data_IF_601456477524
#
_entry.id   IF_601456477524
#
_cell.length_a   1.000
_cell.length_b   1.000
_cell.length_c   1.000
_cell.angle_alpha   90.00
_cell.angle_beta   90.00
_cell.angle_gamma   90.00
#
_symmetry.space_group_name_H-M   'P 1'
#
loop_
_entity.id
_entity.type
_entity.pdbx_description
1 polymer ?
#
# COMPACT_ATOMS: atom_id res chain seq x y z
N UNK A 1 -13.86 30.69 -13.01
CA UNK A 1 -13.62 29.53 -11.95
C UNK A 1 -14.09 28.27 -11.95
N UNK A 2 -13.91 27.11 -12.39
CA UNK A 2 -14.26 26.17 -12.06
C UNK A 2 -14.83 25.98 -10.14
N UNK A 3 -16.01 26.40 -10.13
CA UNK A 3 -16.08 26.14 -8.78
C UNK A 3 -15.79 24.58 -8.11
N UNK A 4 -14.96 24.86 -7.10
CA UNK A 4 -14.37 23.24 -6.21
C UNK A 4 -15.91 22.52 -6.14
N UNK A 5 -15.55 21.20 -6.94
CA UNK A 5 -16.75 19.96 -6.73
C UNK A 5 -16.46 19.56 -4.97
N UNK A 6 -17.48 19.44 -4.45
CA UNK A 6 -17.13 18.69 -2.64
C UNK A 6 -17.66 17.82 -2.92
N UNK A 7 -17.16 17.26 -1.55
CA UNK A 7 -17.85 15.35 -1.78
C UNK A 7 -19.14 15.78 -1.35
N UNK A 8 -20.01 16.39 -1.03
CA UNK A 8 -21.23 16.42 -1.16
C UNK A 8 -22.06 16.89 -2.65
N UNK A 9 -20.84 17.46 -3.21
CA UNK A 9 -21.80 17.35 -4.53
C UNK A 9 -21.67 16.51 -5.56
N UNK A 10 -20.79 15.76 -5.27
CA UNK A 10 -20.24 14.52 -5.90
C UNK A 10 -21.78 13.25 -4.85
N UNK A 11 -21.86 12.97 -3.79
CA UNK A 11 -22.87 12.59 -2.88
C UNK A 11 -24.00 12.64 -3.33
N UNK A 12 -24.50 13.84 -3.61
CA UNK A 12 -25.84 14.19 -4.32
C UNK A 12 -26.21 14.25 -5.60
N UNK A 13 -25.12 13.93 -6.63
CA UNK A 13 -25.36 13.66 -8.07
C UNK A 13 -25.51 13.01 -8.37
N UNK A 14 -26.49 13.32 -9.72
CA UNK A 14 -27.77 11.92 -9.83
C UNK A 14 -26.79 11.38 -11.47
N UNK A 15 -26.60 10.21 -11.75
CA UNK A 15 -26.28 9.30 -13.06
C UNK A 15 -27.08 9.81 -13.93
N UNK A 16 -26.87 10.56 -15.03
CA UNK A 16 -27.75 10.40 -16.04
C UNK A 16 -27.29 9.25 -17.30
N UNK A 17 -26.67 9.14 -17.43
CA UNK A 17 -26.03 7.77 -18.41
C UNK A 17 -24.61 8.03 -18.67
N UNK A 18 -24.13 7.17 -19.39
CA UNK A 18 -22.98 6.96 -20.22
C UNK A 18 -22.67 7.75 -21.65
N UNK A 19 -21.46 8.52 -21.77
CA UNK A 19 -21.51 9.04 -22.84
C UNK A 19 -19.79 8.63 -23.68
N UNK A 20 -20.08 8.09 -24.58
CA UNK A 20 -19.32 7.25 -25.87
C UNK A 20 -18.62 6.15 -24.87
N UNK A 21 -18.90 5.62 -23.98
CA UNK A 21 -18.69 3.96 -23.59
C UNK A 21 -17.11 4.64 -22.80
N UNK A 22 -17.53 6.26 -22.53
CA UNK A 22 -15.76 6.48 -21.60
C UNK A 22 -16.06 7.07 -20.80
N UNK A 23 -17.40 8.23 -20.34
CA UNK A 23 -17.59 8.90 -19.57
C UNK A 23 -18.83 9.02 -18.79
N UNK A 24 -18.97 8.69 -17.59
CA UNK A 24 -20.19 8.63 -16.67
C UNK A 24 -20.74 10.03 -16.91
N UNK A 25 -21.67 10.58 -17.54
CA UNK A 25 -22.49 11.64 -17.29
C UNK A 25 -23.09 11.70 -15.96
N UNK A 26 -22.99 12.67 -15.17
CA UNK A 26 -23.75 13.15 -13.78
C UNK A 26 -24.22 14.80 -13.66
N UNK A 27 -25.42 14.77 -12.72
CA UNK A 27 -25.24 16.04 -12.73
C UNK A 27 -25.80 16.64 -11.22
N UNK A 28 -25.27 17.39 -11.08
CA UNK A 28 -25.57 18.13 -9.60
C UNK A 28 -25.48 19.16 -8.95
N UNK A 29 -26.41 19.97 -7.89
CA UNK A 29 -26.52 21.00 -7.47
C UNK A 29 -25.08 21.63 -6.97
N UNK A 30 -24.14 22.71 -7.30
CA UNK A 30 -23.32 23.27 -6.92
C UNK A 30 -24.13 23.67 -5.28
N UNK A 31 -23.22 23.04 -4.31
CA UNK A 31 -23.69 23.46 -2.94
C UNK A 31 -23.10 24.93 -2.59
N UNK A 32 -21.77 25.53 -3.72
CA UNK A 32 -21.30 26.94 -3.23
C UNK A 32 -22.18 28.11 -3.98
N UNK A 33 -23.16 29.06 -2.90
CA UNK A 33 -22.53 29.99 -2.07
C UNK A 33 -24.23 30.84 -2.68
N UNK A 34 -24.60 30.69 -0.64
CA UNK A 34 -25.81 31.11 -0.28
C UNK A 34 -25.78 32.81 -0.68
N UNK A 35 -24.30 33.53 -1.25
CA UNK A 35 -24.80 34.83 -1.69
C UNK A 35 -25.94 35.22 -2.75
N UNK A 36 -26.70 35.55 -2.26
CA UNK A 36 -28.06 35.99 -3.50
C UNK A 36 -28.03 36.57 -4.57
N UNK A 37 -25.88 36.31 -5.30
CA UNK A 37 -26.11 36.49 -6.64
C UNK A 37 -26.14 35.59 -7.34
N UNK A 38 -25.91 34.28 -6.78
CA UNK A 38 -25.32 33.29 -7.58
C UNK A 38 -26.44 31.96 -7.40
N UNK A 39 -27.53 32.33 -7.46
CA UNK A 39 -28.87 31.71 -7.66
C UNK A 39 -29.44 31.25 -9.03
N UNK A 40 -28.71 32.14 -10.01
CA UNK A 40 -28.48 31.61 -11.43
C UNK A 40 -27.95 30.54 -11.55
N UNK A 41 -27.06 30.09 -11.22
CA UNK A 41 -25.87 29.01 -11.16
C UNK A 41 -26.71 27.69 -11.60
N UNK A 42 -26.72 27.24 -13.09
CA UNK A 42 -27.76 26.57 -12.99
C UNK A 42 -26.93 24.81 -12.89
N UNK A 43 -27.70 23.47 -13.14
CA UNK A 43 -27.22 23.01 -12.67
C UNK A 43 -25.88 22.58 -13.40
N UNK A 44 -24.53 22.09 -12.27
CA UNK A 44 -23.39 21.43 -12.74
C UNK A 44 -23.29 19.91 -13.58
N UNK A 45 -22.83 20.09 -14.62
CA UNK A 45 -22.61 18.70 -15.55
C UNK A 45 -20.79 17.79 -15.07
N UNK A 46 -21.32 16.97 -14.96
CA UNK A 46 -20.27 16.58 -14.58
C UNK A 46 -19.48 15.68 -15.75
N UNK A 47 -18.38 15.33 -16.27
CA UNK A 47 -18.17 13.86 -17.10
C UNK A 47 -16.82 13.36 -16.66
N UNK A 48 -17.38 12.30 -15.88
CA UNK A 48 -16.54 11.04 -15.21
C UNK A 48 -16.21 10.42 -15.77
N UNK A 49 -14.08 10.69 -16.05
CA UNK A 49 -13.59 9.60 -16.93
C UNK A 49 -13.70 8.09 -16.00
N UNK A 50 -14.78 6.61 -16.79
CA UNK A 50 -14.92 5.97 -16.15
C UNK A 50 -13.92 4.97 -15.88
N UNK A 51 -12.96 5.07 -16.44
CA UNK A 51 -11.88 4.23 -16.07
C UNK A 51 -10.92 4.63 -15.19
N UNK A 52 -10.69 5.84 -14.66
CA UNK A 52 -9.76 6.60 -13.99
C UNK A 52 -10.68 6.37 -12.75
N UNK A 53 -11.72 6.65 -12.84
CA UNK A 53 -13.15 6.66 -11.70
C UNK A 53 -12.59 5.38 -11.10
N UNK A 54 -13.18 4.42 -11.59
CA UNK A 54 -13.43 2.91 -11.02
C UNK A 54 -11.81 2.40 -10.57
N UNK A 55 -10.70 2.72 -11.14
CA UNK A 55 -9.27 2.42 -11.19
C UNK A 55 -9.19 3.34 -9.33
N UNK A 56 -9.57 4.04 -9.87
CA UNK A 56 -8.90 5.24 -8.01
C UNK A 56 -9.68 4.27 -6.93
N UNK A 57 -10.98 4.21 -6.88
CA UNK A 57 -11.64 3.53 -5.89
C UNK A 57 -11.67 2.20 -6.09
N UNK A 58 -11.05 1.62 -6.61
CA UNK A 58 -10.80 -0.15 -6.35
C UNK A 58 -9.24 0.01 -5.68
N UNK A 59 -8.07 1.36 -6.37
CA UNK A 59 -6.85 0.78 -5.87
C UNK A 59 -7.06 1.92 -3.94
N UNK A 60 -8.12 2.91 -3.86
CA UNK A 60 -8.10 2.91 -2.25
C UNK A 60 -8.66 1.67 -1.87
N UNK A 61 -9.75 1.01 -2.08
CA UNK A 61 -10.48 0.16 -1.57
C UNK A 61 -9.27 -1.51 -0.97
N UNK A 62 -8.38 -1.06 -2.44
CA UNK A 62 -7.21 -2.59 -2.41
C UNK A 62 -6.58 -2.14 -0.93
N UNK A 63 -6.10 -0.58 -0.83
CA UNK A 63 -4.38 -0.32 0.04
C UNK A 63 -5.73 -0.18 1.44
N UNK A 64 -7.19 0.17 1.40
CA UNK A 64 -7.67 -0.24 2.66
C UNK A 64 -7.12 -1.64 3.32
N UNK A 65 -7.84 -2.18 2.00
CA UNK A 65 -7.58 -3.73 3.00
C UNK A 65 -6.44 -4.41 3.18
N UNK A 66 -5.64 -3.85 2.24
CA UNK A 66 -3.88 -4.06 2.85
C UNK A 66 -3.16 -3.88 3.45
N UNK A 67 -3.15 -2.39 3.87
CA UNK A 67 -2.62 -1.02 4.57
C UNK A 67 -2.86 -0.87 5.52
N UNK A 68 -4.83 -1.05 5.67
CA UNK A 68 -4.89 -0.57 7.23
C UNK A 68 -4.88 -1.60 8.20
N UNK A 69 -4.63 -3.12 7.64
CA UNK A 69 -4.52 -4.23 8.24
C UNK A 69 -3.33 -4.18 9.23
N UNK A 70 -2.18 -3.05 8.85
CA UNK A 70 -1.31 -2.30 9.78
C UNK A 70 -1.57 -1.58 10.55
N UNK A 71 -2.87 -1.22 10.54
CA UNK A 71 -3.06 -0.09 11.91
C UNK A 71 -3.23 -0.63 13.10
N UNK A 72 -2.67 -1.49 13.65
CA UNK A 72 -2.48 -2.16 15.41
C UNK A 72 -3.06 -0.96 16.00
N UNK A 73 -4.03 -1.05 16.37
CA UNK A 73 -4.94 -0.56 17.85
C UNK A 73 -4.34 0.76 18.46
N UNK A 74 -4.78 2.10 18.28
CA UNK A 74 -4.49 3.15 19.15
C UNK A 74 -5.52 3.19 20.24
N UNK A 75 -5.63 2.35 21.24
CA UNK A 75 -6.33 2.19 22.63
C UNK A 75 -5.95 3.67 22.94
N UNK A 76 -6.60 4.79 22.82
CA UNK A 76 -6.43 6.03 23.85
C UNK A 76 -7.09 5.87 25.05
N UNK A 77 -6.06 6.04 25.53
CA UNK A 77 -6.15 5.91 27.62
C UNK A 77 -6.50 7.09 27.87
N UNK A 78 -7.20 7.93 27.69
CA UNK A 78 -7.37 9.48 28.60
C UNK A 78 -6.91 9.29 30.12
N UNK A 79 -6.05 9.83 29.91
CA UNK A 79 -5.28 11.12 31.38
C UNK A 79 -5.15 10.05 32.62
N UNK A 80 -3.83 9.64 32.84
CA UNK A 80 -3.21 9.80 33.94
C UNK A 80 -1.53 10.14 34.43
N UNK A 81 -1.22 11.55 34.78
CA UNK A 81 0.13 11.58 35.78
C UNK A 81 1.13 10.83 35.97
N UNK A 82 2.62 11.37 35.34
CA UNK A 82 3.59 11.06 36.34
C UNK A 82 4.62 10.56 36.14
N UNK A 83 5.81 11.06 35.14
CA UNK A 83 7.64 10.62 35.74
C UNK A 83 8.09 10.05 34.56
N UNK A 84 9.57 10.04 34.03
CA UNK A 84 10.33 9.42 33.84
C UNK A 84 10.43 8.48 32.96
N UNK A 85 10.70 8.68 31.34
CA UNK A 85 10.87 8.17 30.34
C UNK A 85 10.51 8.08 29.01
N UNK A 86 11.93 8.51 28.44
CA UNK A 86 11.64 9.15 26.65
C UNK A 86 11.54 7.44 26.31
N UNK A 87 10.14 6.89 26.21
CA UNK A 87 9.93 5.85 25.48
C UNK A 87 9.56 6.69 23.69
N UNK A 88 10.83 5.67 23.05
CA UNK A 88 10.60 5.99 21.84
C UNK A 88 9.48 5.50 21.69
N UNK A 89 8.69 6.41 20.54
CA UNK A 89 7.61 6.39 20.04
C UNK A 89 7.56 5.63 18.90
N UNK A 90 7.39 4.04 18.69
CA UNK A 90 7.04 3.42 17.78
C UNK A 90 6.07 4.64 16.59
N UNK A 91 6.69 4.95 15.57
CA UNK A 91 6.32 5.50 14.62
C UNK A 91 5.42 4.23 13.77
N UNK A 92 3.89 4.59 13.82
CA UNK A 92 2.78 3.36 13.23
C UNK A 92 3.47 2.85 12.30
N UNK A 93 4.60 1.34 12.16
CA UNK A 93 4.58 0.59 11.20
C UNK A 93 3.69 -0.10 10.43
N UNK A 94 3.81 0.27 9.16
CA UNK A 94 2.74 -0.14 8.19
C UNK A 94 3.39 -1.78 7.78
N UNK A 95 2.48 -3.01 7.86
CA UNK A 95 2.92 -3.90 7.74
C UNK A 95 1.41 -4.87 7.74
N UNK A 96 1.97 -6.48 6.82
CA UNK A 96 0.64 -7.46 6.75
C UNK A 96 0.35 -8.13 8.45
N UNK A 97 -0.94 -8.19 8.59
CA UNK A 97 -1.21 -8.81 9.84
C UNK A 97 -1.33 -10.08 10.08
N UNK A 98 -0.57 -10.90 11.30
CA UNK A 98 -0.71 -11.85 11.49
C UNK A 98 -1.54 -12.83 10.86
N UNK A 99 -2.72 -12.60 10.67
CA UNK A 99 -4.27 -12.91 10.02
C UNK A 99 -3.88 -12.82 8.40
N UNK A 100 -4.16 -14.10 7.73
CA UNK A 100 -4.34 -13.70 6.55
C UNK A 100 -5.92 -12.59 6.10
N UNK A 101 -5.23 -11.84 5.79
CA UNK A 101 -6.41 -10.58 5.39
C UNK A 101 -6.78 -11.11 3.77
N UNK A 102 -8.23 -11.31 4.13
CA UNK A 102 -8.80 -11.51 2.27
C UNK A 102 -10.01 -10.49 2.48
N UNK A 103 -10.23 -9.97 1.63
CA UNK A 103 -11.31 -9.04 1.36
C UNK A 103 -11.65 -9.67 -0.19
N UNK A 104 -12.93 -9.86 -0.11
CA UNK A 104 -13.83 -10.25 -1.58
C UNK A 104 -14.28 -9.00 -2.24
N UNK A 105 -13.12 -8.80 -3.66
CA UNK A 105 -13.66 -7.81 -4.17
C UNK A 105 -15.36 -7.25 -4.84
N UNK A 106 -15.28 -6.23 -5.60
CA UNK A 106 -17.02 -6.22 -5.35
C UNK A 106 -17.80 -7.07 -6.49
N UNK A 107 -16.92 -7.91 -6.88
CA UNK A 107 -17.64 -8.96 -8.04
C UNK A 107 -17.93 -9.94 -7.43
N UNK A 108 -17.42 -10.72 -6.12
CA UNK A 108 -17.43 -11.68 -5.71
C UNK A 108 -16.48 -13.17 -5.97
N UNK A 109 -15.64 -12.63 -7.34
CA UNK A 109 -14.16 -13.43 -7.85
C UNK A 109 -13.06 -13.06 -7.55
N UNK A 110 -12.92 -11.86 -7.03
CA UNK A 110 -11.20 -11.45 -6.63
C UNK A 110 -11.37 -11.40 -5.14
N UNK A 111 -9.79 -11.95 -4.70
CA UNK A 111 -9.55 -12.23 -3.36
C UNK A 111 -8.10 -11.00 -3.45
N UNK A 112 -8.57 -9.60 -2.34
CA UNK A 112 -7.55 -9.27 -1.95
C UNK A 112 -6.62 -9.73 -0.59
N UNK A 113 -5.94 -10.45 -0.91
CA UNK A 113 -4.73 -10.94 -0.24
C UNK A 113 -3.66 -10.44 0.36
N UNK A 114 -2.79 -10.62 1.13
CA UNK A 114 -1.78 -10.14 1.87
C UNK A 114 -1.36 -10.83 3.04
N UNK A 115 -0.73 -11.93 2.53
CA UNK A 115 -0.05 -13.41 3.66
C UNK A 115 1.40 -12.92 4.07
N UNK A 116 1.91 -13.75 5.03
CA UNK A 116 2.83 -14.25 5.00
C UNK A 116 3.27 -15.46 4.54
N UNK A 117 3.77 -15.81 3.94
CA UNK A 117 4.95 -16.94 3.48
C UNK A 117 5.82 -17.07 3.09
N UNK A 118 5.93 -18.43 4.27
CA UNK A 118 7.87 -19.78 4.22
C UNK A 118 8.33 -19.66 2.91
N UNK A 119 9.29 -19.26 2.88
CA UNK A 119 9.78 -19.82 1.62
C UNK A 119 10.55 -21.29 1.40
N UNK A 120 10.70 -22.02 0.48
CA UNK A 120 11.06 -23.39 0.76
C UNK A 120 11.72 -24.10 -0.87
N UNK A 121 13.06 -24.54 -1.43
CA UNK A 121 13.60 -23.69 -0.14
C UNK A 121 14.05 -22.30 0.63
N UNK A 122 14.88 -21.88 1.25
CA UNK A 122 15.07 -20.56 1.77
C UNK A 122 16.15 -19.72 0.52
N UNK A 123 15.51 -19.38 -0.25
CA UNK A 123 16.42 -18.70 -1.29
C UNK A 123 18.01 -17.57 0.07
N UNK A 124 18.77 -17.92 -0.78
CA UNK A 124 19.98 -16.69 -0.89
C UNK A 124 19.82 -15.47 -1.48
N UNK A 125 20.59 -14.00 -0.70
CA UNK A 125 20.20 -13.24 -0.58
C UNK A 125 21.14 -12.79 -1.40
N UNK A 126 21.16 -12.12 -2.89
CA UNK A 126 22.01 -12.39 -3.37
C UNK A 126 22.72 -10.91 -3.40
N UNK A 127 24.19 -10.30 -3.34
CA UNK A 127 24.08 -8.87 -2.81
C UNK A 127 23.67 -8.15 -1.73
N UNK A 128 23.70 -9.02 -0.67
CA UNK A 128 23.92 -9.09 0.79
C UNK A 128 24.70 -8.42 1.24
N UNK A 129 24.87 -7.38 1.54
CA UNK A 129 26.52 -6.62 1.69
C UNK A 129 25.97 -6.16 3.55
N UNK A 130 27.51 -5.61 4.20
CA UNK A 130 27.12 -5.43 5.68
C UNK A 130 26.68 -3.87 5.37
N UNK A 131 26.74 -2.78 4.78
CA UNK A 131 25.07 -2.08 5.02
C UNK A 131 24.08 -2.22 4.56
N UNK A 132 23.61 -3.06 3.93
CA UNK A 132 22.15 -3.20 3.98
C UNK A 132 21.81 -4.74 5.10
N UNK A 133 23.27 -5.19 5.44
CA UNK A 133 22.55 -5.67 7.48
C UNK A 133 22.28 -4.63 8.62
N UNK A 134 23.34 -3.45 8.52
CA UNK A 134 22.92 -2.37 9.60
C UNK A 134 21.72 -1.87 8.89
N UNK A 135 20.96 -1.61 7.93
CA UNK A 135 19.84 -1.50 7.77
C UNK A 135 18.68 -2.21 7.89
N UNK A 136 18.87 -3.58 7.82
CA UNK A 136 17.91 -4.64 8.49
C UNK A 136 17.84 -4.34 9.53
N UNK A 137 19.05 -4.59 10.45
CA UNK A 137 19.47 -4.76 11.49
C UNK A 137 18.32 -3.42 12.92
N UNK A 138 18.92 -2.48 11.65
CA UNK A 138 17.66 -0.80 12.57
C UNK A 138 16.89 -1.17 12.38
N UNK A 139 15.72 -1.49 11.28
CA UNK A 139 14.67 -1.34 10.38
C UNK A 139 13.95 -2.81 10.51
N UNK A 140 14.72 -3.78 11.68
CA UNK A 140 14.13 -5.19 11.62
C UNK A 140 12.45 -5.30 11.61
N UNK A 141 11.54 -4.18 12.58
CA UNK A 141 10.54 -4.56 12.76
C UNK A 141 9.75 -3.93 11.82
N UNK A 142 10.19 -3.35 10.98
CA UNK A 142 9.52 -2.73 9.78
C UNK A 142 9.59 -3.80 9.06
N UNK A 143 10.54 -4.30 8.38
CA UNK A 143 10.87 -5.29 7.55
C UNK A 143 10.27 -6.77 7.83
N UNK A 144 10.23 -6.75 9.20
CA UNK A 144 9.46 -8.53 9.59
C UNK A 144 7.58 -7.62 9.58
N UNK A 145 7.25 -6.31 10.10
CA UNK A 145 5.89 -6.60 10.19
C UNK A 145 5.12 -6.21 8.50
N UNK A 146 6.02 -5.93 7.53
CA UNK A 146 5.95 -6.42 6.62
C UNK A 146 6.11 -7.91 5.38
N UNK A 147 5.92 -8.96 6.38
CA UNK A 147 6.32 -10.53 6.41
C UNK A 147 7.59 -11.20 5.83
N UNK A 148 8.49 -10.13 6.03
CA UNK A 148 10.03 -10.47 5.13
C UNK A 148 10.99 -11.20 6.65
N UNK A 149 11.46 -12.23 7.14
CA UNK A 149 12.19 -13.07 7.60
C UNK A 149 13.22 -13.56 7.54
N UNK A 150 14.47 -12.84 7.94
CA UNK A 150 16.14 -13.36 7.43
C UNK A 150 16.70 -13.58 8.13
N UNK A 151 17.29 -14.63 7.95
CA UNK A 151 18.67 -15.73 8.46
C UNK A 151 19.57 -14.98 8.01
N UNK A 152 20.95 -14.71 9.08
CA UNK A 152 22.29 -14.21 8.48
C UNK A 152 22.91 -15.43 9.27
N UNK A 153 23.47 -16.07 8.38
CA UNK A 153 24.54 -16.71 8.96
C UNK A 153 26.04 -16.12 9.26
N UNK A 154 26.22 -15.93 10.39
CA UNK A 154 27.57 -15.30 10.78
C UNK A 154 28.89 -16.31 10.40
N UNK A 155 29.03 -16.34 8.96
CA UNK A 155 30.63 -17.24 8.71
C UNK A 155 31.60 -17.42 9.95
N UNK A 156 31.87 -18.73 10.34
CA UNK A 156 32.88 -18.88 11.72
C UNK A 156 34.19 -17.79 11.07
N UNK A 157 34.53 -16.59 12.09
CA UNK A 157 35.45 -16.01 12.30
C UNK A 157 36.78 -16.53 12.77
N UNK A 158 36.44 -18.75 12.13
CA UNK A 158 37.51 -19.71 13.07
C UNK A 158 38.27 -20.49 12.09
N UNK A 159 39.94 -20.05 12.31
CA UNK A 159 40.52 -20.90 11.81
C UNK A 159 40.95 -20.92 9.90
N UNK A 160 41.42 -20.24 9.78
CA UNK A 160 43.27 -20.18 8.82
C UNK A 160 43.42 -19.00 8.26
N UNK A 161 44.52 -18.83 8.37
CA UNK A 161 45.51 -17.48 7.84
C UNK A 161 46.04 -18.31 6.60
N UNK A 162 46.56 -18.18 5.39
CA UNK A 162 46.94 -18.27 4.23
C UNK A 162 46.06 -19.55 3.34
N UNK A 163 45.51 -18.53 2.25
CA UNK A 163 45.13 -18.84 1.01
C UNK A 163 43.60 -17.81 0.83
N UNK A 164 43.95 -16.61 0.24
CA UNK A 164 42.66 -15.60 -0.36
C UNK A 164 41.78 -15.51 0.70
N UNK A 165 41.61 -14.61 1.45
CA UNK A 165 40.65 -14.08 2.06
C UNK A 165 39.34 -13.79 0.60
N UNK A 166 38.70 -14.59 0.76
CA UNK A 166 37.47 -14.34 -0.02
C UNK A 166 36.37 -13.28 1.24
N UNK A 167 36.68 -12.01 0.80
CA UNK A 167 35.86 -11.42 1.43
C UNK A 167 34.77 -11.59 1.45
N UNK A 168 34.70 -11.34 3.08
CA UNK A 168 33.58 -12.02 4.10
C UNK A 168 32.18 -11.65 3.73
N UNK A 169 31.45 -12.57 2.76
CA UNK A 169 30.14 -12.29 2.46
C UNK A 169 29.11 -13.20 3.73
N UNK A 170 28.89 -12.22 4.05
CA UNK A 170 28.09 -12.78 5.07
C UNK A 170 26.41 -13.55 4.14
N UNK A 171 26.55 -14.60 4.61
CA UNK A 171 25.65 -15.17 4.10
C UNK A 171 23.91 -14.96 4.82
N UNK A 172 22.76 -14.26 3.88
CA UNK A 172 21.59 -14.57 4.20
C UNK A 172 20.82 -14.99 3.40
N UNK A 173 19.47 -15.58 4.40
CA UNK A 173 18.86 -16.29 3.55
C UNK A 173 17.65 -15.77 3.78
N UNK A 174 16.48 -15.99 3.13
CA UNK A 174 15.27 -15.12 3.03
C UNK A 174 13.80 -16.66 3.46
N UNK A 175 14.08 -16.24 4.39
CA UNK A 175 12.67 -17.46 5.31
C UNK A 175 11.58 -17.55 5.23
N UNK A 176 11.08 -16.28 5.04
CA UNK A 176 9.60 -15.48 4.48
C UNK A 176 9.99 -14.56 3.96
N UNK A 177 8.68 -14.36 3.60
CA UNK A 177 7.80 -13.05 2.36
C UNK A 177 6.49 -12.83 2.15
N UNK A 178 6.28 -11.90 1.42
CA UNK A 178 4.66 -11.13 1.95
C UNK A 178 4.71 -11.63 0.38
N UNK A 179 3.20 -11.98 0.55
CA UNK A 179 2.15 -12.38 -0.64
C UNK A 179 1.43 -11.56 -0.94
N UNK A 180 1.49 -10.28 -1.74
CA UNK A 180 0.47 -9.85 -2.21
C UNK A 180 -0.44 -9.93 -3.25
N UNK A 181 -1.58 -10.12 -2.83
CA UNK A 181 -2.60 -10.32 -4.65
C UNK A 181 -1.96 -11.54 -5.44
N UNK A 182 -1.43 -12.29 -4.50
CA UNK A 182 -0.85 -13.66 -5.23
C UNK A 182 0.68 -13.57 -5.96
N UNK A 183 1.15 -12.76 -5.55
CA UNK A 183 2.51 -12.58 -6.01
C UNK A 183 3.56 -12.38 -4.86
N UNK A 184 4.20 -13.47 -4.79
CA UNK A 184 5.64 -13.10 -3.35
C UNK A 184 6.66 -11.73 -3.53
N UNK A 185 7.01 -11.11 -3.20
CA UNK A 185 8.08 -10.56 -2.94
C UNK A 185 9.13 -11.28 -2.34
N UNK A 186 10.22 -11.34 -3.16
CA UNK A 186 11.45 -12.29 -2.72
C UNK A 186 12.73 -11.01 -2.43
N UNK A 187 13.90 -11.92 -2.12
CA UNK A 187 14.78 -11.23 -2.38
C UNK A 187 15.30 -10.09 -2.67
N UNK A 188 15.15 -9.96 -4.13
CA UNK A 188 15.20 -8.50 -5.08
C UNK A 188 14.45 -7.46 -4.14
N UNK A 189 12.96 -7.55 -3.91
CA UNK A 189 12.23 -6.81 -3.46
C UNK A 189 12.47 -6.36 -1.95
N UNK A 190 13.24 -7.11 -1.31
CA UNK A 190 13.63 -7.11 0.26
C UNK A 190 14.89 -5.58 0.41
N UNK A 191 15.52 -6.53 -0.59
CA UNK A 191 17.19 -5.24 -0.96
C UNK A 191 16.62 -3.88 -1.87
N UNK A 192 15.39 -3.83 -2.65
CA UNK A 192 14.49 -2.57 -3.17
C UNK A 192 14.41 -2.03 -1.79
N UNK A 193 13.40 -2.64 -0.69
CA UNK A 193 12.78 -1.91 0.37
C UNK A 193 13.78 -1.37 1.83
N UNK A 194 15.01 -2.38 1.76
CA UNK A 194 16.14 -1.94 2.21
C UNK A 194 16.59 -0.03 1.49
N UNK A 195 17.11 -0.17 0.72
CA UNK A 195 17.16 1.04 -0.33
C UNK A 195 15.60 2.40 -0.21
N UNK A 196 14.95 1.36 -0.24
CA UNK A 196 14.04 2.81 0.21
C UNK A 196 13.90 3.34 1.62
N UNK A 197 14.43 2.26 2.80
CA UNK A 197 14.41 2.62 4.10
C UNK A 197 15.33 3.38 4.50
N UNK A 198 16.88 3.24 3.59
CA UNK A 198 18.26 4.04 3.61
C UNK A 198 18.08 5.78 3.59
N UNK A 199 16.71 5.83 3.02
CA UNK A 199 16.55 7.28 2.47
C UNK A 199 15.55 8.34 3.03
N UNK A 200 14.83 7.46 4.24
CA UNK A 200 13.98 7.71 4.79
C UNK A 200 14.41 8.01 6.83
N UNK A 201 15.79 8.03 6.75
CA UNK A 201 16.01 7.91 7.96
C UNK A 201 15.46 9.19 9.48
N UNK A 202 14.65 9.09 9.75
CA UNK A 202 13.95 10.30 10.22
C UNK A 202 12.46 11.18 9.93
N UNK A 203 11.87 10.47 9.08
CA UNK A 203 10.62 10.62 8.59
C UNK A 203 9.59 8.93 8.72
N UNK A 204 8.28 9.54 8.33
CA UNK A 204 7.74 8.00 8.99
C UNK A 204 7.85 7.07 8.13
N UNK A 205 7.83 5.56 8.87
CA UNK A 205 8.73 4.33 7.43
C UNK A 205 7.25 4.27 6.22
N UNK A 206 8.25 4.57 5.51
CA UNK A 206 7.48 4.17 4.19
C UNK A 206 6.78 2.65 3.69
N UNK A 207 5.34 2.90 3.36
CA UNK A 207 5.33 1.39 3.09
C UNK A 207 5.89 0.92 1.59
N UNK A 208 6.20 -0.61 1.45
CA UNK A 208 7.39 -1.02 0.16
C UNK A 208 6.57 -0.79 -0.95
N UNK A 209 7.71 0.23 -1.69
CA UNK A 209 7.26 0.21 -3.46
C UNK A 209 6.91 -0.45 -4.40
N UNK A 210 7.38 -1.84 -3.71
CA UNK A 210 6.32 -3.03 -4.49
C UNK A 210 5.31 -3.28 -4.06
N UNK A 211 4.76 -3.16 -2.77
CA UNK A 211 3.20 -3.23 -2.64
C UNK A 211 2.37 -2.49 -3.52
N UNK A 212 2.53 -0.89 -3.30
CA UNK A 212 2.07 -0.34 -3.94
C UNK A 212 2.09 -0.71 -5.42
N UNK A 213 3.14 -0.86 -5.66
CA UNK A 213 2.85 -1.29 -7.62
C UNK A 213 1.98 -2.33 -7.97
N UNK A 214 1.97 -3.83 -6.87
CA UNK A 214 0.71 -4.98 -6.94
C UNK A 214 0.12 -3.90 -6.94
N UNK A 215 -0.72 -3.26 -5.62
CA UNK A 215 -2.11 -2.72 -6.03
C UNK A 215 -2.71 -1.63 -6.84
N UNK A 216 -1.46 -0.82 -7.34
CA UNK A 216 -1.85 0.10 -8.78
C UNK A 216 -2.11 -0.81 -9.66
N UNK A 217 -1.27 -1.87 -9.76
CA UNK A 217 -1.65 -2.76 -11.13
C UNK A 217 -2.57 -3.07 -11.15
N UNK A 218 -3.01 -3.65 -10.00
CA UNK A 218 -4.39 -4.95 -9.65
C UNK A 218 -5.52 -3.86 -9.78
N UNK A 219 -5.73 -2.60 -9.61
CA UNK A 219 -6.69 -1.77 -9.91
C UNK A 219 -6.68 -1.40 -11.11
N UNK A 220 -5.61 -0.93 -12.19
CA UNK A 220 -5.98 -0.59 -13.18
C UNK A 220 -6.19 -2.14 -14.14
N UNK A 221 -5.64 -3.40 -13.98
CA UNK A 221 -6.02 -4.62 -14.56
C UNK A 221 -7.67 -4.90 -14.67
N UNK A 222 -8.36 -4.23 -13.58
CA UNK A 222 -9.45 -4.85 -13.14
C UNK A 222 -10.48 -3.95 -13.20
N UNK A 223 -10.21 -2.67 -13.50
CA UNK A 223 -11.05 -1.32 -13.63
C UNK A 223 -11.92 -1.49 -14.98
N UNK A 224 -12.95 -1.25 -15.12
CA UNK A 224 -13.42 -0.54 -16.28
C UNK A 224 -12.99 -0.22 -17.39
N UNK A 225 -13.06 -0.69 -18.28
CA UNK A 225 -12.22 -0.32 -19.32
C UNK A 225 -12.70 0.81 -20.41
N UNK A 226 -12.13 1.33 -21.27
CA UNK A 226 -12.60 2.19 -22.43
C UNK A 226 -13.70 1.67 -23.13
N UNK A 227 -14.45 1.74 -23.94
CA UNK A 227 -15.15 1.17 -24.80
C UNK A 227 -16.35 0.16 -24.24
N UNK A 228 -16.14 -0.30 -22.59
CA UNK A 228 -17.53 -1.11 -22.03
C UNK A 228 -18.84 -0.20 -21.75
N UNK A 229 -19.91 -0.67 -22.58
CA UNK A 229 -21.25 -0.58 -22.49
C UNK A 229 -21.91 -0.99 -21.26
N UNK A 230 -21.61 0.24 -20.24
CA UNK A 230 -22.16 0.58 -18.93
C UNK A 230 -24.16 0.37 -18.12
N UNK A 231 -24.50 -0.98 -17.44
CA UNK A 231 -25.68 -0.51 -17.30
C UNK A 231 -26.26 0.46 -16.11
N UNK A 232 -26.95 0.92 -16.34
CA UNK A 232 -26.92 2.07 -15.58
C UNK A 232 -27.00 2.12 -13.89
N UNK A 233 -27.07 0.79 -13.26
CA UNK A 233 -26.62 0.22 -11.72
C UNK A 233 -25.08 0.13 -11.56
N UNK A 234 -24.20 -0.05 -12.61
CA UNK A 234 -22.86 0.10 -12.81
C UNK A 234 -21.99 1.23 -13.03
N UNK A 235 -23.02 2.53 -13.24
CA UNK A 235 -23.07 3.93 -13.29
C UNK A 235 -22.31 5.10 -12.07
N UNK A 236 -23.78 3.87 -11.12
CA UNK A 236 -23.73 4.36 -9.63
C UNK A 236 -23.09 4.20 -8.28
#
# INVERSE_FOLDING_TARGET
RPSSISRFDLESAIVVGQAHCKFIVCVCRSSGSADSRDAAAGPLVLLVDQHAADERVRLEAMEDAVLLSSRGHTHSCDNATGDGGCAVKHHNVGGISDAAVSRIGRNGREVWEAVRTVLRPPPAIDGFDPSQRRLLERFRPAVEAWGFQVQIDEVCQGRSQNLGCDNGNERALLLQAPRIMGQTLGADRLLEYLGELSVHAGARIPTPQAVLRIIASKACRGAIMFGDALAPAQCG
#
